data_IF_154411537625
#
_entry.id   IF_154411537625
#
_cell.length_a   1.000
_cell.length_b   1.000
_cell.length_c   1.000
_cell.angle_alpha   90.00
_cell.angle_beta   90.00
_cell.angle_gamma   90.00
#
_symmetry.space_group_name_H-M   'P 1'
#
loop_
_entity.id
_entity.type
_entity.pdbx_description
1 polymer ?
#
# COMPACT_ATOMS: atom_id res chain seq x y z
N UNK A 1 20.53 -4.10 15.06
CA UNK A 1 19.20 -2.92 15.06
C UNK A 1 18.29 -3.59 14.51
N UNK A 2 16.92 -3.81 15.05
CA UNK A 2 15.95 -3.89 14.48
C UNK A 2 15.44 -2.91 13.68
N UNK A 3 15.30 -3.86 12.42
CA UNK A 3 15.04 -2.36 11.78
C UNK A 3 13.35 -2.82 11.34
N UNK A 4 12.27 -1.99 11.44
CA UNK A 4 11.03 -2.04 10.74
C UNK A 4 10.69 -2.67 9.63
N UNK A 5 9.78 -3.76 9.35
CA UNK A 5 9.47 -4.55 8.04
C UNK A 5 8.70 -3.28 7.05
N UNK A 6 9.07 -3.35 6.45
CA UNK A 6 8.21 -2.59 5.25
C UNK A 6 6.67 -3.06 5.30
N UNK A 7 6.02 -3.73 5.83
CA UNK A 7 4.82 -4.26 5.80
C UNK A 7 4.03 -2.99 7.31
N UNK A 8 5.00 -3.13 8.46
CA UNK A 8 5.04 -2.54 9.25
C UNK A 8 4.41 -1.01 9.08
N UNK A 9 5.74 -0.81 8.49
CA UNK A 9 6.01 0.72 8.22
C UNK A 9 4.52 1.40 7.67
N UNK A 10 3.94 0.86 6.22
CA UNK A 10 3.16 1.12 5.66
C UNK A 10 1.72 1.07 6.48
N UNK A 11 1.85 0.01 7.45
CA UNK A 11 0.15 0.44 8.27
C UNK A 11 0.95 1.59 8.90
N UNK A 12 1.87 1.85 10.00
CA UNK A 12 1.75 2.94 10.58
C UNK A 12 1.72 4.25 9.56
N UNK A 13 2.19 4.26 8.41
CA UNK A 13 2.24 5.29 7.34
C UNK A 13 0.53 5.49 7.28
N UNK A 14 -0.53 4.67 7.21
CA UNK A 14 -2.02 4.80 6.72
C UNK A 14 -2.31 5.65 8.37
N UNK A 15 -2.19 4.72 9.36
CA UNK A 15 -2.42 4.99 10.37
C UNK A 15 -2.36 6.63 10.47
N UNK A 16 -0.97 6.75 10.65
CA UNK A 16 -0.55 8.05 10.33
C UNK A 16 -1.09 9.73 9.59
N UNK A 17 -1.17 8.93 8.58
CA UNK A 17 -2.30 9.90 7.54
C UNK A 17 -3.13 9.80 7.85
N UNK A 18 -4.06 9.43 8.41
CA UNK A 18 -5.45 9.04 8.94
C UNK A 18 -5.64 10.14 10.33
N UNK A 19 -4.96 9.98 11.08
CA UNK A 19 -4.85 11.30 12.34
C UNK A 19 -4.04 12.08 12.40
N UNK A 20 -2.74 12.67 11.35
CA UNK A 20 -2.40 14.15 11.32
C UNK A 20 -3.14 14.72 10.31
N UNK A 21 -1.94 16.49 11.03
CA UNK A 21 -2.67 17.71 9.74
C UNK A 21 -2.28 17.41 8.08
N UNK A 22 -2.63 18.50 7.30
CA UNK A 22 -2.70 18.09 5.70
C UNK A 22 -1.12 18.26 5.77
N UNK A 23 -0.24 18.93 6.59
CA UNK A 23 1.25 19.08 5.47
C UNK A 23 2.29 17.88 5.93
N UNK A 24 1.89 17.35 7.21
CA UNK A 24 2.76 16.32 7.74
C UNK A 24 1.89 14.97 6.98
N UNK A 25 0.37 14.94 6.72
CA UNK A 25 -0.37 14.07 5.86
C UNK A 25 0.40 13.69 4.94
N UNK A 26 0.65 14.68 3.93
CA UNK A 26 0.83 14.34 2.13
C UNK A 26 2.55 13.81 2.48
N UNK A 27 3.35 13.88 3.42
CA UNK A 27 4.65 13.12 3.65
C UNK A 27 4.01 11.79 3.32
N UNK A 28 3.76 11.44 4.70
CA UNK A 28 2.99 10.20 4.90
C UNK A 28 2.12 9.59 3.84
N UNK A 29 1.40 9.87 3.18
CA UNK A 29 0.84 9.32 1.60
C UNK A 29 2.17 9.62 0.19
N UNK A 30 3.30 10.45 0.53
CA UNK A 30 4.00 9.96 -0.08
C UNK A 30 5.48 8.80 0.00
N UNK A 31 5.27 8.53 1.61
CA UNK A 31 6.26 7.28 1.96
C UNK A 31 5.38 6.12 1.21
N UNK A 32 3.94 6.12 1.70
CA UNK A 32 3.26 4.85 1.05
C UNK A 32 3.65 4.94 -0.42
N UNK A 33 3.41 6.15 -0.99
CA UNK A 33 3.83 5.66 -2.40
C UNK A 33 5.15 5.07 -2.95
N UNK A 34 5.51 5.29 -2.10
CA UNK A 34 6.74 5.15 -2.65
C UNK A 34 7.68 4.07 -2.01
N UNK A 35 6.86 3.11 -0.60
CA UNK A 35 6.63 1.98 -0.67
C UNK A 35 6.21 1.07 -1.17
N UNK A 36 5.09 0.71 -1.74
CA UNK A 36 4.13 -0.14 -3.20
C UNK A 36 4.81 0.02 -4.14
N UNK A 37 5.34 1.21 -4.43
CA UNK A 37 6.05 1.47 -6.15
C UNK A 37 7.74 0.47 -5.83
N UNK A 38 8.29 0.36 -4.66
CA UNK A 38 9.30 -0.11 -4.79
C UNK A 38 9.93 -1.64 -3.91
N UNK A 39 8.95 -1.93 -3.35
CA UNK A 39 8.79 -3.20 -2.59
C UNK A 39 9.11 -4.05 -3.23
N UNK A 40 8.72 -4.38 -4.95
CA UNK A 40 9.70 -4.98 -5.97
C UNK A 40 11.29 -5.29 -5.57
N UNK A 41 12.09 -4.20 -5.25
CA UNK A 41 12.95 -4.16 -5.20
C UNK A 41 13.79 -4.89 -4.28
N UNK A 42 12.79 -5.54 -3.30
CA UNK A 42 13.51 -6.51 -1.97
C UNK A 42 13.72 -7.72 -2.79
N UNK A 43 14.91 -8.54 -3.13
CA UNK A 43 15.35 -9.18 -3.48
C UNK A 43 14.34 -10.72 -3.52
N UNK A 44 13.97 -10.65 -1.91
CA UNK A 44 12.93 -12.21 -1.31
C UNK A 44 11.61 -11.77 -2.02
N UNK A 45 11.54 -10.81 -2.27
CA UNK A 45 10.00 -10.45 -2.39
C UNK A 45 9.99 -10.58 -3.84
N UNK A 46 10.34 -10.52 -4.92
CA UNK A 46 10.84 -10.74 -6.53
C UNK A 46 10.83 -12.20 -7.13
N UNK A 47 11.62 -12.50 -5.96
CA UNK A 47 11.83 -14.14 -5.93
C UNK A 47 10.79 -14.75 -5.41
N UNK A 48 9.93 -14.35 -4.59
CA UNK A 48 8.89 -14.87 -4.14
C UNK A 48 7.76 -15.29 -5.49
N UNK A 49 7.51 -13.37 -6.03
CA UNK A 49 6.52 -13.86 -7.34
C UNK A 49 6.68 -14.36 -8.05
N UNK A 50 7.94 -14.98 -8.55
CA UNK A 50 8.53 -15.67 -9.64
C UNK A 50 8.58 -17.48 -8.88
N UNK A 51 8.50 -17.19 -7.82
CA UNK A 51 8.28 -18.93 -7.27
C UNK A 51 6.86 -19.23 -7.88
N UNK A 52 6.60 -20.93 -8.40
CA UNK A 52 5.59 -21.48 -8.89
C UNK A 52 3.99 -21.40 -8.18
N UNK A 53 4.12 -20.98 -7.33
CA UNK A 53 2.89 -21.28 -5.72
C UNK A 53 2.19 -19.77 -6.49
N UNK A 54 3.27 -18.54 -6.45
CA UNK A 54 2.64 -17.00 -6.69
C UNK A 54 2.63 -16.78 -7.50
N UNK A 55 2.74 -17.66 -9.21
CA UNK A 55 2.73 -17.36 -10.03
C UNK A 55 1.41 -16.72 -11.17
N UNK A 56 -0.20 -17.24 -10.24
CA UNK A 56 -1.27 -16.73 -10.75
C UNK A 56 -0.89 -15.34 -9.99
N UNK A 57 -0.40 -14.79 -8.99
CA UNK A 57 -0.80 -13.29 -8.72
C UNK A 57 0.09 -12.53 -9.93
N UNK A 58 1.71 -13.11 -10.38
CA UNK A 58 2.00 -12.24 -12.01
C UNK A 58 0.99 -12.22 -12.69
N UNK A 59 -0.04 -13.18 -13.38
CA UNK A 59 -0.92 -13.41 -14.22
C UNK A 59 -2.31 -12.28 -13.59
N UNK A 60 -2.55 -12.06 -12.51
CA UNK A 60 -3.34 -11.25 -11.93
C UNK A 60 -3.21 -9.89 -12.31
N UNK A 61 -2.05 -9.48 -12.23
CA UNK A 61 -1.92 -8.22 -12.46
C UNK A 61 -0.48 -8.30 -14.01
N UNK A 62 -1.02 -8.61 -14.83
CA UNK A 62 -0.66 -8.79 -16.47
C UNK A 62 0.97 -8.71 -16.47
N UNK A 63 1.89 -9.08 -15.24
CA UNK A 63 2.99 -9.16 -14.89
C UNK A 63 3.65 -7.94 -14.78
N UNK A 64 3.13 -7.14 -14.17
CA UNK A 64 3.16 -6.02 -13.19
C UNK A 64 3.76 -6.27 -11.86
N UNK A 65 5.09 -6.50 -12.09
CA UNK A 65 6.09 -6.68 -10.51
C UNK A 65 5.35 -5.62 -9.84
N UNK A 66 5.09 -4.32 -10.06
CA UNK A 66 5.41 -3.51 -8.51
C UNK A 66 3.69 -3.60 -8.23
N UNK A 67 2.97 -3.68 -8.96
CA UNK A 67 1.56 -4.14 -8.84
C UNK A 67 1.71 -5.37 -8.02
N UNK A 68 1.86 -6.44 -8.54
CA UNK A 68 2.23 -7.82 -7.86
C UNK A 68 2.96 -7.79 -5.98
N UNK A 69 3.74 -6.97 -6.21
CA UNK A 69 4.35 -6.53 -4.93
C UNK A 69 3.60 -5.77 -4.30
N UNK A 70 2.90 -4.98 -4.37
CA UNK A 70 2.08 -4.21 -3.93
C UNK A 70 1.21 -4.86 -3.23
N UNK A 71 0.31 -5.78 -3.68
CA UNK A 71 -0.60 -7.03 -3.21
C UNK A 71 0.20 -7.92 -2.21
N UNK A 72 1.38 -8.25 -2.67
CA UNK A 72 2.07 -9.12 -1.66
C UNK A 72 2.69 -8.19 -0.25
N UNK A 73 2.99 -7.11 -0.19
CA UNK A 73 2.69 -6.16 1.15
C UNK A 73 1.72 -5.93 1.65
N UNK A 74 0.73 -5.93 0.74
CA UNK A 74 -0.94 -6.30 1.13
C UNK A 74 -1.19 -7.29 2.14
N UNK A 75 -0.70 -8.20 2.03
CA UNK A 75 -0.16 -9.96 2.50
C UNK A 75 -0.15 -9.79 3.68
N UNK A 76 1.08 -9.37 3.85
CA UNK A 76 2.34 -9.28 4.53
C UNK A 76 1.97 -8.39 5.71
N UNK A 77 0.84 -7.16 5.29
CA UNK A 77 0.64 -5.94 5.94
C UNK A 77 -0.47 -6.34 6.76
N UNK A 78 -1.32 -7.12 6.36
CA UNK A 78 -2.50 -7.54 6.74
C UNK A 78 -2.21 -8.97 7.96
N UNK A 79 -0.96 -9.53 7.59
CA UNK A 79 -0.73 -10.91 8.69
C UNK A 79 0.04 -10.75 9.61
N UNK A 80 0.05 -9.16 10.00
CA UNK A 80 0.91 -8.24 11.31
C UNK A 80 -0.20 -7.00 11.66
N UNK A 81 -1.15 -7.30 11.17
CA UNK A 81 -2.04 -6.22 11.23
C UNK A 81 -3.27 -6.86 12.53
N UNK A 82 -3.32 -6.19 13.45
CA UNK A 82 -4.18 -6.07 15.00
C UNK A 82 -5.51 -5.94 13.84
N UNK A 83 -6.72 -6.69 14.73
CA UNK A 83 -8.07 -6.59 14.67
C UNK A 83 -8.61 -4.64 14.15
N UNK A 84 -8.08 -4.19 14.97
CA UNK A 84 -8.21 -2.62 15.45
C UNK A 84 -7.66 -1.62 14.35
N UNK A 85 -6.20 -1.99 13.81
CA UNK A 85 -5.49 -1.60 12.74
C UNK A 85 -6.10 -2.16 11.27
N UNK A 86 -6.77 -3.22 11.29
CA UNK A 86 -7.56 -3.53 9.98
C UNK A 86 -8.61 -3.24 10.11
N UNK A 87 -9.33 -2.40 11.09
CA UNK A 87 -10.89 -1.78 10.75
C UNK A 87 -9.98 -0.31 10.29
N UNK A 88 -9.49 0.08 10.79
CA UNK A 88 -9.04 1.60 10.55
C UNK A 88 -8.60 1.91 9.22
N UNK A 89 -7.76 0.75 8.55
CA UNK A 89 -7.65 1.00 6.85
C UNK A 89 -9.24 0.17 6.75
N UNK A 90 -9.96 -0.53 6.84
CA UNK A 90 -11.53 -0.70 6.27
C UNK A 90 -11.98 0.37 6.56
N UNK A 91 -12.17 1.37 7.30
CA UNK A 91 -12.71 2.33 7.23
C UNK A 91 -12.07 3.53 6.38
N UNK A 92 -11.13 3.67 6.04
CA UNK A 92 -10.26 4.73 5.51
C UNK A 92 -11.05 4.40 3.23
N UNK A 93 -11.11 3.32 3.25
CA UNK A 93 -11.11 2.26 2.58
C UNK A 93 -13.01 3.06 1.82
N UNK A 94 -13.98 2.22 2.92
CA UNK A 94 -15.24 2.93 2.91
C UNK A 94 -15.50 4.29 2.90
N UNK A 95 -14.77 4.97 3.04
CA UNK A 95 -14.79 6.83 3.26
C UNK A 95 -15.24 7.20 4.49
N UNK A 96 -15.52 5.86 5.33
CA UNK A 96 -16.46 6.33 6.72
C UNK A 96 -15.56 7.16 7.81
N UNK A 97 -14.40 7.83 7.29
CA UNK A 97 -13.20 9.53 7.46
C UNK A 97 -13.62 9.99 7.00
N UNK A 98 -14.66 10.20 6.39
CA UNK A 98 -15.17 11.54 5.92
C UNK A 98 -13.89 12.41 4.40
N UNK A 99 -13.46 13.15 4.31
CA UNK A 99 -12.34 14.16 3.58
C UNK A 99 -11.05 13.16 3.87
N UNK A 100 -10.84 11.98 4.33
CA UNK A 100 -9.83 10.81 4.54
C UNK A 100 -9.96 9.84 4.00
N UNK A 101 -10.05 9.58 2.90
CA UNK A 101 -10.58 8.75 1.87
C UNK A 101 -9.54 8.40 0.92
N UNK A 102 -9.87 7.01 0.64
CA UNK A 102 -9.01 6.70 -0.41
C UNK A 102 -8.64 7.73 -1.29
N UNK A 103 -9.65 8.21 -1.98
CA UNK A 103 -9.08 9.06 -3.53
C UNK A 103 -8.48 9.77 -3.18
N UNK A 104 -8.11 10.80 -1.49
CA UNK A 104 -7.63 11.77 -1.14
C UNK A 104 -6.63 11.19 -0.85
N UNK A 105 -6.02 10.52 -0.63
CA UNK A 105 -4.61 9.59 -0.21
C UNK A 105 -4.31 9.44 -1.10
N UNK A 106 -4.96 8.83 -2.37
CA UNK A 106 -4.15 9.10 -4.10
C UNK A 106 -3.92 10.14 -4.54
N UNK A 107 -4.75 11.36 -4.13
CA UNK A 107 -4.01 12.50 -4.60
C UNK A 107 -2.57 12.72 -3.81
N UNK A 108 -2.75 12.95 -2.59
CA UNK A 108 -1.90 13.37 -1.88
C UNK A 108 -0.05 12.48 -1.95
N UNK A 109 -0.42 10.98 -2.34
CA UNK A 109 0.32 9.92 -2.93
C UNK A 109 0.82 10.84 -4.36
N UNK A 110 0.52 11.68 -4.73
CA UNK A 110 0.93 12.14 -6.53
C UNK A 110 2.01 13.85 -5.90
N UNK A 111 3.39 14.19 -6.48
CA UNK A 111 3.81 14.92 -7.04
C UNK A 111 3.31 15.70 -7.99
N UNK A 112 3.12 14.73 -8.98
CA UNK A 112 2.56 15.25 -9.89
C UNK A 112 1.23 14.34 -10.52
N UNK A 113 0.02 15.07 -10.57
CA UNK A 113 -1.37 14.42 -9.94
C UNK A 113 -1.71 13.54 -11.18
N UNK A 114 -0.99 14.43 -12.66
CA UNK A 114 -1.94 13.88 -13.77
C UNK A 114 -0.75 12.99 -14.58
N UNK A 115 0.29 12.16 -13.83
CA UNK A 115 1.06 11.66 -14.37
C UNK A 115 1.08 10.08 -13.58
N UNK A 116 1.26 10.83 -12.32
CA UNK A 116 1.49 9.25 -11.03
C UNK A 116 -0.24 9.08 -10.39
N UNK A 117 -1.36 9.89 -10.89
CA UNK A 117 -2.54 8.94 -10.15
C UNK A 117 -2.86 8.14 -10.45
N UNK A 118 -2.98 7.73 -11.78
CA UNK A 118 -3.38 6.50 -12.42
C UNK A 118 -2.52 5.49 -11.56
N UNK A 119 -1.58 5.23 -11.73
CA UNK A 119 -0.17 4.16 -11.25
C UNK A 119 -0.71 4.19 -9.67
N UNK A 120 -0.67 5.12 -8.92
CA UNK A 120 -1.19 5.05 -7.52
C UNK A 120 -2.03 4.79 -7.34
N UNK A 121 -3.16 4.88 -7.81
CA UNK A 121 -4.46 4.24 -7.48
C UNK A 121 -4.23 2.54 -7.96
N UNK A 122 -3.73 2.23 -8.90
CA UNK A 122 -3.11 0.92 -9.55
C UNK A 122 -2.44 0.07 -8.02
N UNK A 123 -1.29 0.81 -8.02
CA UNK A 123 -0.86 -0.11 -6.79
C UNK A 123 -1.58 0.45 -5.05
N UNK A 124 -2.45 1.27 -4.83
CA UNK A 124 -3.56 1.20 -3.72
C UNK A 124 -3.65 0.03 -3.88
N UNK A 125 -5.24 -0.27 -5.09
CA UNK A 125 -5.56 -1.27 -5.05
C UNK A 125 -5.12 -2.63 -5.17
N UNK A 126 -4.42 -2.57 -5.87
CA UNK A 126 -3.33 -4.00 -5.53
C UNK A 126 -2.93 -4.07 -3.94
N UNK A 127 -2.28 -3.34 -3.24
CA UNK A 127 -2.38 -3.53 -1.66
C UNK A 127 -3.59 -3.85 -1.02
N UNK A 128 -4.58 -3.27 -1.16
CA UNK A 128 -5.93 -3.20 -0.64
C UNK A 128 -6.07 -4.75 -1.06
N UNK A 129 -6.33 -5.01 -2.04
CA UNK A 129 -6.72 -6.52 -1.97
C UNK A 129 -5.69 -7.71 -1.74
N UNK A 130 -4.63 -7.27 -1.81
CA UNK A 130 -3.84 -8.39 -0.94
C UNK A 130 -3.93 -7.98 0.86
N UNK A 131 -4.60 -7.26 1.35
CA UNK A 131 -4.65 -6.93 2.83
C UNK A 131 -6.27 -7.16 2.77
N UNK A 132 -7.07 -8.03 1.83
CA UNK A 132 -8.31 -8.31 2.00
C UNK A 132 -9.35 -7.25 2.06
N UNK A 133 -9.52 -6.03 1.62
CA UNK A 133 -10.45 -4.73 1.41
C UNK A 133 -10.43 -4.82 0.06
#
# INVERSE_FOLDING_TARGET
MSVVTPAGLVLLKIIAWTDRAGDMRRKDAMDIAYLLSTYEKIKDVTDTLFDGDNTQTMETYDWDISQAAAYLLGIHANDIAQPNTRQQVARLVNGELGERNAERLIEEMCERFDIQYERNKQLLSAFLAGFGL
#
